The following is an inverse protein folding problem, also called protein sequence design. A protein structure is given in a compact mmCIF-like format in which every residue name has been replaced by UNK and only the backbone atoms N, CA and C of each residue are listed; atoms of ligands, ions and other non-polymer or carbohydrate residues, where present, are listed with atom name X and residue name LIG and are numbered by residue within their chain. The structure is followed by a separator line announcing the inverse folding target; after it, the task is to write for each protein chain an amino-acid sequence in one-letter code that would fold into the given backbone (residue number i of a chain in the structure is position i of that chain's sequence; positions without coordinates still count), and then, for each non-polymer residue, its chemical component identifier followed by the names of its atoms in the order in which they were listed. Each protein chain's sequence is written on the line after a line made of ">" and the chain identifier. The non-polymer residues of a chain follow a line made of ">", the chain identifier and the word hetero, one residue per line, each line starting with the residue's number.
data_IF_041539998076
#
_entry.id   IF_041539998076
#
_cell.length_a   1.000
_cell.length_b   1.000
_cell.length_c   1.000
_cell.angle_alpha   90.00
_cell.angle_beta   90.00
_cell.angle_gamma   90.00
#
_symmetry.space_group_name_H-M   'P 1'
#
loop_
_entity.id
_entity.type
_entity.pdbx_description
1 polymer ?
#
# COMPACT_ATOMS: atom_id res chain seq x y z
N UNK A 1 -13.44 -12.65 -6.27
CA UNK A 1 -12.51 -14.07 -5.60
C UNK A 1 -11.53 -15.36 -6.31
N UNK A 2 -10.94 -16.00 -6.10
CA UNK A 2 -10.19 -17.01 -6.81
C UNK A 2 -11.17 -18.15 -6.84
N UNK A 3 -10.46 -19.18 -8.42
CA UNK A 3 -11.23 -20.76 -8.07
C UNK A 3 -9.82 -21.47 -8.13
N UNK A 4 -10.11 -22.55 -8.58
CA UNK A 4 -9.69 -23.81 -8.26
C UNK A 4 -8.45 -23.86 -9.27
N UNK A 5 -8.50 -22.75 -10.38
CA UNK A 5 -7.96 -23.14 -11.71
C UNK A 5 -6.68 -21.72 -11.39
N UNK A 6 -7.02 -21.16 -10.13
CA UNK A 6 -6.19 -19.70 -10.11
C UNK A 6 -6.18 -18.84 -10.87
N UNK A 7 -7.45 -18.70 -11.52
CA UNK A 7 -8.01 -17.42 -11.55
C UNK A 7 -8.35 -16.58 -10.76
N UNK A 8 -8.35 -15.05 -10.51
CA UNK A 8 -8.83 -14.27 -10.31
C UNK A 8 -10.25 -13.46 -10.86
N UNK A 9 -11.34 -13.59 -10.21
CA UNK A 9 -12.60 -13.10 -11.15
C UNK A 9 -12.83 -12.07 -10.07
N UNK A 10 -13.62 -11.16 -11.14
CA UNK A 10 -14.26 -10.11 -10.72
C UNK A 10 -16.05 -10.53 -11.03
N UNK A 11 -16.59 -10.49 -10.09
CA UNK A 11 -17.88 -10.08 -10.03
C UNK A 11 -18.88 -9.06 -10.29
N UNK A 12 -19.50 -8.97 -11.02
CA UNK A 12 -20.54 -7.73 -10.98
C UNK A 12 -21.76 -7.66 -10.66
N UNK A 13 -22.37 -7.16 -9.22
CA UNK A 13 -22.86 -7.73 -8.29
C UNK A 13 -24.40 -7.72 -8.96
N UNK A 14 -24.82 -6.44 -9.98
CA UNK A 14 -25.67 -5.86 -10.36
C UNK A 14 -26.24 -6.35 -11.74
N UNK A 15 -25.49 -6.96 -12.46
CA UNK A 15 -25.67 -7.68 -13.31
C UNK A 15 -25.13 -9.37 -13.66
N UNK A 16 -24.43 -9.58 -12.71
CA UNK A 16 -24.17 -11.12 -12.27
C UNK A 16 -23.03 -11.39 -13.35
N UNK A 17 -22.49 -10.45 -14.13
CA UNK A 17 -21.49 -10.98 -15.03
C UNK A 17 -20.08 -10.85 -14.33
N UNK A 18 -19.28 -12.19 -14.92
CA UNK A 18 -18.04 -12.72 -13.96
C UNK A 18 -17.17 -12.08 -15.56
N UNK A 19 -15.78 -11.66 -14.67
CA UNK A 19 -15.00 -11.47 -15.51
C UNK A 19 -13.69 -12.27 -15.09
N UNK A 20 -12.91 -12.67 -16.27
CA UNK A 20 -11.53 -12.55 -15.51
C UNK A 20 -10.30 -12.18 -15.44
N UNK A 21 -10.01 -11.48 -13.88
CA UNK A 21 -9.07 -10.13 -13.91
C UNK A 21 -7.21 -11.02 -14.13
N UNK A 22 -7.14 -11.96 -13.64
CA UNK A 22 -5.84 -12.55 -13.95
C UNK A 22 -5.79 -14.05 -13.78
N UNK A 23 -4.69 -14.51 -13.85
CA UNK A 23 -4.36 -16.06 -13.88
C UNK A 23 -2.74 -16.20 -12.95
N UNK A 24 -2.98 -16.97 -11.96
CA UNK A 24 -1.40 -17.23 -11.31
C UNK A 24 -1.31 -18.65 -11.58
N UNK A 25 -0.86 -18.98 -12.98
CA UNK A 25 -0.26 -19.91 -13.44
C UNK A 25 1.16 -20.37 -13.19
N UNK A 26 1.93 -19.58 -12.15
CA UNK A 26 2.88 -20.49 -12.35
C UNK A 26 2.94 -20.52 -10.14
N UNK A 27 1.96 -20.42 -9.82
CA UNK A 27 2.00 -20.28 -8.01
C UNK A 27 1.80 -22.44 -7.89
N UNK A 28 2.29 -22.68 -6.94
CA UNK A 28 2.51 -24.17 -6.41
C UNK A 28 0.99 -24.22 -5.41
N UNK A 29 0.13 -24.29 -5.89
CA UNK A 29 -1.25 -24.99 -4.47
C UNK A 29 -0.33 -25.67 -3.44
N UNK A 30 0.65 -26.79 -3.53
CA UNK A 30 1.12 -27.71 -2.85
C UNK A 30 2.11 -26.57 -1.21
N UNK A 31 2.67 -25.40 -2.14
CA UNK A 31 3.09 -25.00 -1.20
C UNK A 31 3.10 -23.64 0.08
N UNK A 32 1.92 -22.65 -0.52
CA UNK A 32 1.49 -21.82 0.46
C UNK A 32 0.14 -21.16 0.03
N UNK A 33 -1.01 -22.09 0.06
CA UNK A 33 -2.34 -21.69 0.65
C UNK A 33 -2.76 -21.12 -0.61
N UNK A 34 -2.27 -21.28 -1.79
CA UNK A 34 -3.19 -21.01 -3.00
C UNK A 34 -2.82 -19.49 -4.08
N UNK A 35 -4.41 -19.06 -4.58
CA UNK A 35 -3.95 -18.49 -5.97
C UNK A 35 -3.91 -17.15 -5.25
N UNK A 36 -3.60 -16.46 -5.92
CA UNK A 36 -3.83 -14.39 -5.59
C UNK A 36 -4.30 -14.06 -4.79
N UNK A 37 -3.61 -14.16 -3.51
CA UNK A 37 -3.96 -13.78 -2.08
C UNK A 37 -4.24 -12.19 -2.04
N UNK A 38 -5.24 -12.22 -1.07
CA UNK A 38 -5.51 -10.44 -0.69
C UNK A 38 -5.52 -9.41 -1.97
N UNK A 39 -6.44 -9.46 -2.93
CA UNK A 39 -7.12 -8.59 -3.68
C UNK A 39 -7.61 -7.16 -3.11
N UNK A 40 -7.07 -6.36 -3.19
CA UNK A 40 -7.23 -4.59 -2.56
C UNK A 40 -7.82 -3.82 -3.48
N UNK A 41 -9.01 -2.92 -3.35
CA UNK A 41 -9.68 -2.12 -4.27
C UNK A 41 -8.66 -0.62 -3.53
N UNK A 42 -8.80 0.08 -4.76
CA UNK A 42 -8.90 1.39 -4.85
C UNK A 42 -9.54 2.32 -4.02
N UNK A 43 -9.30 3.28 -3.45
CA UNK A 43 -10.56 4.18 -2.69
C UNK A 43 -11.79 4.50 -3.51
N UNK A 44 -11.41 4.48 -4.73
CA UNK A 44 -12.40 5.05 -5.99
C UNK A 44 -12.74 4.06 -6.30
N UNK A 45 -12.94 2.67 -6.01
CA UNK A 45 -13.14 1.71 -7.20
C UNK A 45 -13.12 0.99 -8.31
N UNK A 46 -11.80 2.01 -8.86
CA UNK A 46 -11.48 2.34 -10.77
C UNK A 46 -10.28 0.73 -10.59
N UNK A 47 -9.53 0.35 -9.31
CA UNK A 47 -8.39 -0.60 -9.95
C UNK A 47 -8.43 -1.54 -8.50
N UNK A 48 -7.63 -2.55 -9.28
CA UNK A 48 -7.43 -3.67 -7.89
C UNK A 48 -6.18 -4.03 -8.20
N UNK A 49 -5.94 -3.98 -7.11
CA UNK A 49 -4.24 -4.43 -6.42
C UNK A 49 -4.31 -6.24 -6.03
N UNK A 50 -3.20 -6.44 -6.88
CA UNK A 50 -2.74 -8.11 -6.00
C UNK A 50 -1.22 -8.15 -6.61
N UNK A 51 -0.88 -9.40 -5.34
CA UNK A 51 0.76 -9.51 -6.11
C UNK A 51 0.32 -11.34 -6.52
N UNK A 52 1.19 -11.84 -7.62
CA UNK A 52 1.16 -12.94 -8.23
C UNK A 52 2.46 -13.61 -8.43
N UNK A 53 2.49 -14.97 -8.29
CA UNK A 53 3.84 -15.75 -9.21
C UNK A 53 4.36 -15.56 -10.48
N UNK A 54 5.33 -14.95 -10.55
CA UNK A 54 6.14 -14.92 -12.16
C UNK A 54 6.47 -16.09 -12.38
N UNK A 55 6.64 -16.29 -13.66
CA UNK A 55 7.93 -17.66 -13.91
C UNK A 55 9.16 -17.97 -13.39
N UNK A 56 9.92 -16.56 -12.70
CA UNK A 56 10.74 -16.63 -11.87
C UNK A 56 10.67 -17.30 -10.15
N UNK A 57 9.69 -17.43 -10.00
CA UNK A 57 9.08 -18.22 -8.51
C UNK A 57 8.82 -16.75 -7.41
N UNK A 58 9.04 -15.58 -8.26
CA UNK A 58 9.21 -14.54 -7.70
C UNK A 58 7.84 -13.80 -7.77
N UNK A 59 6.79 -13.47 -6.21
CA UNK A 59 5.58 -12.80 -6.66
C UNK A 59 6.42 -11.09 -7.39
N UNK A 60 5.03 -10.97 -7.72
CA UNK A 60 5.20 -9.08 -8.34
C UNK A 60 3.77 -8.55 -8.05
N UNK A 61 3.74 -7.21 -7.44
CA UNK A 61 2.62 -6.37 -7.71
C UNK A 61 2.25 -6.05 -9.23
N UNK A 62 0.74 -6.17 -8.63
CA UNK A 62 0.01 -5.53 -10.33
C UNK A 62 -1.14 -4.72 -9.97
N UNK A 63 -1.54 -4.11 -10.83
CA UNK A 63 -2.78 -3.17 -10.82
C UNK A 63 -3.63 -3.20 -12.12
N UNK A 64 -4.92 -3.89 -11.81
CA UNK A 64 -5.91 -4.37 -12.60
C UNK A 64 -6.73 -2.83 -12.94
N UNK A 65 -6.97 -2.38 -13.98
CA UNK A 65 -8.04 -1.29 -14.60
C UNK A 65 -9.85 -1.86 -15.03
N UNK A 66 -10.25 -1.54 -13.83
CA UNK A 66 -11.75 -2.39 -14.10
C UNK A 66 -11.95 -1.99 -15.49
N UNK A 67 -12.25 -0.39 -15.85
CA UNK A 67 -12.97 -0.13 -16.97
C UNK A 67 -12.48 -0.62 -18.56
N UNK A 68 -10.84 -1.08 -18.67
CA UNK A 68 -10.52 -1.07 -19.54
C UNK A 68 -9.69 -2.84 -19.22
N UNK A 69 -10.00 -3.62 -18.31
CA UNK A 69 -9.94 -4.84 -18.67
C UNK A 69 -8.35 -4.92 -18.39
N UNK A 70 -7.50 -4.17 -17.95
CA UNK A 70 -6.16 -4.68 -18.33
C UNK A 70 -5.87 -4.78 -16.66
N UNK A 71 -4.75 -5.76 -16.97
CA UNK A 71 -3.40 -6.09 -15.93
C UNK A 71 -2.04 -5.22 -16.33
N UNK A 72 -1.60 -4.35 -14.98
CA UNK A 72 -0.26 -4.27 -15.50
C UNK A 72 0.49 -4.31 -14.47
N UNK A 73 1.86 -4.88 -14.33
CA UNK A 73 2.88 -5.22 -13.75
C UNK A 73 3.46 -3.82 -13.12
N UNK A 74 3.15 -3.56 -11.48
CA UNK A 74 3.99 -2.38 -10.98
C UNK A 74 5.22 -2.55 -10.59
N UNK A 75 5.75 -3.87 -9.96
CA UNK A 75 7.48 -4.47 -9.64
C UNK A 75 7.83 -5.25 -10.88
N UNK A 76 9.24 -5.24 -11.12
CA UNK A 76 10.15 -6.04 -11.88
C UNK A 76 10.29 -7.53 -11.71
N UNK A 77 9.78 -8.45 -10.78
CA UNK A 77 9.90 -9.53 -10.06
C UNK A 77 11.39 -9.89 -9.43
N UNK A 78 11.72 -8.84 -9.68
CA UNK A 78 13.55 -9.43 -9.02
C UNK A 78 13.68 -8.93 -7.78
N UNK A 79 12.38 -8.91 -6.71
CA UNK A 79 12.45 -9.77 -5.49
C UNK A 79 10.87 -9.88 -5.40
N UNK A 80 10.56 -10.39 -4.14
CA UNK A 80 9.67 -11.03 -3.87
C UNK A 80 8.41 -10.68 -3.11
N UNK A 81 7.45 -9.60 -4.08
CA UNK A 81 6.68 -8.44 -3.66
C UNK A 81 5.51 -8.77 -3.18
N UNK A 82 4.88 -8.48 -1.95
CA UNK A 82 3.64 -9.64 -1.53
C UNK A 82 2.54 -8.16 -1.38
N UNK A 83 1.13 -8.41 -0.70
CA UNK A 83 0.26 -8.13 -0.17
C UNK A 83 0.54 -6.34 -0.25
N UNK A 84 -0.06 -6.15 -1.71
CA UNK A 84 0.36 -4.79 -1.94
C UNK A 84 -1.49 -3.86 -1.99
N UNK A 85 -1.29 -2.67 -1.30
CA UNK A 85 -2.63 -2.45 -0.66
C UNK A 85 -2.13 -0.52 -1.08
N UNK A 86 -3.72 0.19 -1.60
CA UNK A 86 -3.44 1.35 -1.86
C UNK A 86 -3.67 2.29 -0.49
N UNK A 87 -2.99 3.45 -0.46
CA UNK A 87 -3.50 4.69 0.29
C UNK A 87 -4.86 4.85 0.28
N UNK A 88 -5.39 5.61 1.36
CA UNK A 88 -6.86 5.81 1.68
C UNK A 88 -7.36 7.33 0.61
N UNK A 89 -6.05 8.33 0.73
CA UNK A 89 -5.57 9.03 -0.39
C UNK A 89 -5.94 8.72 -1.86
N UNK A 90 -5.18 7.64 -2.06
CA UNK A 90 -5.10 7.27 -3.33
C UNK A 90 -3.78 7.58 -4.15
N UNK A 91 -3.04 8.19 -3.41
CA UNK A 91 -1.73 8.70 -3.92
C UNK A 91 -0.61 7.62 -4.06
N UNK A 92 -0.96 6.66 -2.93
CA UNK A 92 1.13 5.93 -3.39
C UNK A 92 0.11 4.05 -3.30
N UNK A 93 1.27 3.51 -3.32
CA UNK A 93 0.27 1.79 -3.16
C UNK A 93 1.77 1.29 -2.49
N UNK A 94 1.06 1.02 -1.51
CA UNK A 94 2.07 0.19 -0.14
C UNK A 94 2.46 -1.72 -0.51
N UNK A 95 3.41 -1.75 -0.74
CA UNK A 95 3.76 -3.18 -0.84
C UNK A 95 5.30 -3.77 0.13
N UNK A 96 4.68 -5.13 0.51
CA UNK A 96 6.38 -5.81 1.31
C UNK A 96 7.23 -6.38 0.35
N UNK A 97 8.36 -6.57 0.11
CA UNK A 97 9.28 -7.01 -0.67
C UNK A 97 10.66 -7.48 0.12
N UNK A 98 11.17 -8.63 -0.44
CA UNK A 98 11.90 -9.39 -0.03
C UNK A 98 12.74 -9.87 -1.68
N UNK A 99 14.30 -9.68 -0.93
CA UNK A 99 15.30 -9.92 -1.72
C UNK A 99 16.47 -11.28 -1.19
N UNK A 100 15.57 -11.79 0.14
CA UNK A 100 15.89 -12.63 0.83
C UNK A 100 15.13 -14.46 0.66
N UNK A 101 14.41 -14.15 -0.25
CA UNK A 101 13.23 -15.59 -0.32
C UNK A 101 14.43 -16.52 -0.29
N UNK A 102 14.10 -17.41 0.23
CA UNK A 102 14.82 -18.85 -0.73
C UNK A 102 13.76 -19.73 -1.59
N UNK A 103 13.83 -20.10 -2.22
CA UNK A 103 13.16 -20.37 -2.97
C UNK A 103 12.78 -22.01 -2.44
N UNK A 104 11.42 -22.17 -2.79
CA UNK A 104 10.46 -22.67 -1.35
C UNK A 104 10.30 -24.58 -2.69
N UNK A 105 11.34 -25.58 -1.81
CA UNK A 105 11.48 -27.07 -2.37
C UNK A 105 10.72 -27.74 -1.46
N UNK A 106 9.19 -27.29 -2.27
CA UNK A 106 8.13 -28.14 -1.48
C UNK A 106 7.62 -28.18 0.05
N UNK A 107 7.23 -29.18 0.76
CA UNK A 107 7.16 -28.84 2.43
C UNK A 107 8.75 -29.04 3.06
N UNK A 108 9.42 -29.10 2.79
CA UNK A 108 10.57 -29.02 3.42
C UNK A 108 11.41 -27.65 2.85
N UNK A 109 11.02 -26.42 3.22
CA UNK A 109 12.29 -25.28 3.37
C UNK A 109 13.32 -25.55 3.73
N UNK A 110 14.65 -25.71 3.93
CA UNK A 110 16.04 -26.58 3.80
C UNK A 110 16.35 -24.83 4.44
N UNK A 111 16.06 -24.06 3.29
CA UNK A 111 16.72 -22.50 3.02
C UNK A 111 16.25 -21.69 4.68
N UNK A 112 14.88 -21.99 4.99
CA UNK A 112 14.54 -21.35 6.01
C UNK A 112 15.20 -21.73 7.82
N UNK A 113 15.83 -22.56 7.55
CA UNK A 113 15.93 -23.43 8.91
C UNK A 113 16.98 -22.25 10.18
N UNK A 114 17.67 -21.51 9.64
CA UNK A 114 18.56 -20.51 10.26
C UNK A 114 18.27 -18.65 9.66
N UNK A 115 17.27 -18.97 8.69
CA UNK A 115 17.34 -17.32 7.81
C UNK A 115 15.65 -17.38 7.58
N UNK A 116 14.89 -16.79 8.82
CA UNK A 116 13.87 -16.45 8.25
C UNK A 116 13.57 -15.20 7.01
N UNK A 117 12.66 -15.24 6.39
CA UNK A 117 12.69 -14.41 5.34
C UNK A 117 12.39 -12.90 6.26
N UNK A 118 12.74 -11.92 5.38
CA UNK A 118 12.40 -10.62 5.69
C UNK A 118 12.03 -9.52 4.66
N UNK A 119 11.44 -8.57 5.05
CA UNK A 119 10.89 -7.67 4.04
C UNK A 119 11.38 -6.53 4.82
N UNK A 120 11.15 -5.38 3.20
CA UNK A 120 11.21 -4.63 3.42
C UNK A 120 9.62 -3.30 3.03
N UNK A 121 9.51 -2.55 3.86
CA UNK A 121 8.25 -2.07 3.37
C UNK A 121 8.36 -0.47 2.06
N UNK A 122 7.76 -0.88 0.85
CA UNK A 122 7.89 0.02 -0.15
C UNK A 122 6.50 0.80 -0.60
N UNK A 123 6.74 2.42 -0.70
CA UNK A 123 5.93 2.97 -1.17
C UNK A 123 6.45 3.50 -3.02
N UNK A 124 5.12 2.90 -3.67
CA UNK A 124 5.08 3.58 -5.36
C UNK A 124 4.22 4.74 -5.28
N UNK A 125 4.84 6.05 -5.66
CA UNK A 125 3.79 6.88 -5.92
C UNK A 125 3.28 7.02 -7.07
N UNK A 126 1.94 6.90 -7.08
CA UNK A 126 1.11 6.48 -8.25
C UNK A 126 1.02 7.71 -9.60
N UNK A 127 1.13 8.83 -8.88
CA UNK A 127 1.09 9.96 -10.04
C UNK A 127 2.53 10.23 -9.78
N UNK A 128 3.18 10.81 -11.21
CA UNK A 128 4.12 11.19 -11.70
C UNK A 128 4.23 12.66 -10.94
N UNK A 129 3.36 13.40 -11.04
CA UNK A 129 3.49 14.74 -10.59
C UNK A 129 3.20 14.95 -8.80
N UNK A 130 2.89 14.14 -8.52
CA UNK A 130 2.97 14.05 -6.61
C UNK A 130 4.50 13.43 -6.49
N UNK A 131 4.18 14.55 -5.24
CA UNK A 131 5.77 14.57 -4.47
C UNK A 131 5.57 13.18 -3.53
N UNK A 132 6.99 12.84 -3.77
CA UNK A 132 7.33 11.99 -2.91
C UNK A 132 7.17 11.56 -1.24
N UNK A 133 6.40 10.73 -0.23
CA UNK A 133 5.75 10.69 1.12
C UNK A 133 7.48 11.03 1.65
N UNK A 134 8.91 10.72 1.27
CA UNK A 134 9.62 11.32 1.91
C UNK A 134 10.44 12.85 1.32
N UNK A 135 9.91 13.23 0.40
CA UNK A 135 10.59 14.22 0.28
C UNK A 135 11.29 15.23 1.84
N UNK A 136 12.09 15.98 1.00
CA UNK A 136 12.58 16.59 2.09
C UNK A 136 11.42 17.60 2.28
N UNK A 137 11.25 18.30 3.63
CA UNK A 137 10.78 19.28 4.02
C UNK A 137 11.65 20.57 3.77
N UNK A 138 11.44 21.95 3.46
CA UNK A 138 11.64 22.73 2.99
C UNK A 138 11.34 23.80 4.14
N UNK A 139 12.74 23.77 5.57
CA UNK A 139 12.64 24.88 6.76
C UNK A 139 12.74 25.97 6.38
N UNK A 140 12.17 26.09 5.06
CA UNK A 140 11.95 27.68 5.04
C UNK A 140 10.61 28.56 5.09
N UNK A 141 10.28 29.16 5.92
CA UNK A 141 8.65 29.67 5.90
C UNK A 141 8.20 30.00 4.78
N UNK A 142 6.77 29.85 4.46
CA UNK A 142 6.09 30.12 3.33
C UNK A 142 6.26 31.32 3.23
N UNK A 143 7.23 32.20 2.28
CA UNK A 143 7.21 33.83 2.04
C UNK A 143 5.30 34.29 1.48
N UNK A 144 4.52 34.65 2.41
CA UNK A 144 3.71 35.01 2.25
C UNK A 144 4.07 35.97 0.71
N UNK A 145 3.64 35.65 -0.18
CA UNK A 145 3.33 36.43 -1.64
C UNK A 145 2.63 37.67 -0.71
N UNK A 146 3.45 38.68 -1.04
CA UNK A 146 2.95 40.04 -0.78
C UNK A 146 2.15 40.92 -1.71
N UNK A 147 0.46 40.34 -1.70
CA UNK A 147 -0.14 41.36 -2.12
C UNK A 147 0.05 42.77 -1.92
N UNK A 148 0.83 43.63 -3.14
CA UNK A 148 0.67 44.95 -3.49
C UNK A 148 -1.01 45.56 -3.16
N UNK A 149 -1.12 46.20 -1.82
CA UNK A 149 -2.30 47.12 -2.21
C UNK A 149 -2.32 47.46 -1.20
N UNK A 150 -1.95 49.16 -1.63
CA UNK A 150 -1.91 50.23 -0.27
C UNK A 150 -3.61 50.72 -0.52
N UNK A 151 -4.09 51.02 0.89
CA UNK A 151 -4.45 52.27 1.50
C UNK A 151 -5.31 52.06 3.20
N UNK A 152 -4.90 52.68 3.95
CA UNK A 152 -5.49 53.41 4.32
C UNK A 152 -6.73 52.96 5.68
N UNK A 153 -6.35 52.85 6.97
CA UNK A 153 -7.20 53.49 8.18
C UNK A 153 -7.42 51.95 9.14
N UNK A 154 -7.54 53.14 10.65
CA UNK A 154 -7.40 52.38 11.45
C UNK A 154 -8.68 52.50 11.90
N UNK A 155 -9.21 51.06 12.78
CA UNK A 155 -10.04 51.05 14.24
C UNK A 155 -10.28 50.35 14.43
N UNK A 156 -10.17 50.40 15.83
CA UNK A 156 -9.70 49.25 17.11
C UNK A 156 -11.24 48.58 16.89
N UNK A 157 -10.87 47.40 18.16
CA UNK A 157 -12.14 46.28 18.85
C UNK A 157 -13.51 45.40 18.33
N UNK A 158 -12.86 44.68 18.60
CA UNK A 158 -13.15 43.62 19.90
C UNK A 158 -12.92 41.62 19.14
N UNK A 159 -12.34 41.21 20.29
CA UNK A 159 -12.53 39.76 20.56
C UNK A 159 -13.84 39.22 20.13
N UNK A 160 -13.99 38.45 18.90
CA UNK A 160 -14.50 37.07 19.31
C UNK A 160 -14.24 35.58 19.15
N UNK A 161 -13.74 35.04 19.58
CA UNK A 161 -13.38 33.38 19.61
C UNK A 161 -14.63 33.07 18.37
N UNK A 162 -14.13 32.68 17.22
CA UNK A 162 -14.69 31.91 16.74
C UNK A 162 -14.22 30.53 15.99
N UNK A 163 -13.77 29.29 17.00
CA UNK A 163 -13.00 28.09 16.55
C UNK A 163 -13.96 27.45 15.45
N UNK A 164 -13.50 28.17 14.12
CA UNK A 164 -13.87 27.71 12.92
C UNK A 164 -13.56 25.97 12.79
N UNK A 165 -14.13 25.31 13.01
CA UNK A 165 -14.18 23.85 12.68
C UNK A 165 -13.93 23.55 11.38
N UNK A 166 -13.13 23.03 10.36
CA UNK A 166 -13.58 22.57 9.25
C UNK A 166 -13.82 21.33 9.57
N UNK A 167 -15.12 21.55 8.89
CA UNK A 167 -15.88 20.20 8.97
C UNK A 167 -15.14 19.63 7.58
N UNK A 168 -14.59 18.30 7.74
CA UNK A 168 -14.08 17.62 6.61
C UNK A 168 -15.05 16.87 5.91
N UNK A 169 -15.31 17.51 4.32
CA UNK A 169 -16.22 17.16 3.36
C UNK A 169 -16.11 15.28 3.56
N UNK A 170 -16.93 14.82 4.61
CA UNK A 170 -17.19 12.76 3.94
C UNK A 170 -18.02 13.07 3.02
N UNK A 171 -17.31 12.73 2.03
CA UNK A 171 -18.02 12.31 0.80
C UNK A 171 -17.62 11.79 -0.52
N UNK A 172 -16.59 12.89 -0.98
CA UNK A 172 -15.82 12.96 -2.50
C UNK A 172 -14.93 11.53 -2.15
N UNK A 173 -15.07 10.45 -3.09
CA UNK A 173 -13.71 9.62 -3.25
C UNK A 173 -12.92 10.42 -4.14
N UNK A 174 -11.80 10.40 -3.57
CA UNK A 174 -10.60 10.59 -3.94
C UNK A 174 -10.26 10.01 -5.29
N UNK A 175 -10.16 10.63 -6.30
CA UNK A 175 -9.67 10.06 -7.47
C UNK A 175 -8.37 9.15 -7.61
N UNK A 176 -7.82 7.88 -7.80
CA UNK A 176 -6.63 7.39 -7.86
C UNK A 176 -6.53 7.36 -9.36
N UNK A 177 -5.10 8.30 -9.71
CA UNK A 177 -4.50 8.46 -10.61
C UNK A 177 -3.39 8.04 -10.60
N UNK A 178 -3.09 6.96 -11.80
CA UNK A 178 -1.64 5.63 -12.00
C UNK A 178 -1.12 6.16 -13.17
N UNK A 179 0.24 6.82 -13.18
CA UNK A 179 0.84 6.91 -14.47
C UNK A 179 1.69 5.89 -13.95
N UNK A 180 1.41 4.67 -15.32
CA UNK A 180 2.58 3.86 -15.36
C UNK A 180 3.85 4.10 -16.16
N UNK A 181 4.22 5.12 -17.13
CA UNK A 181 5.25 5.29 -17.50
C UNK A 181 6.00 5.55 -16.63
N UNK A 182 7.41 4.83 -16.00
CA UNK A 182 8.43 5.04 -15.20
C UNK A 182 7.96 5.08 -13.90
N UNK A 183 6.89 3.91 -13.37
CA UNK A 183 6.54 3.60 -12.17
C UNK A 183 7.37 3.02 -11.33
N UNK A 184 8.29 2.08 -12.04
CA UNK A 184 9.58 1.35 -11.32
C UNK A 184 10.31 2.68 -10.30
N UNK A 185 10.80 3.51 -10.76
CA UNK A 185 11.56 4.41 -10.87
C UNK A 185 10.93 5.60 -9.00
N UNK A 186 9.48 5.45 -9.52
CA UNK A 186 8.87 5.55 -8.44
C UNK A 186 8.60 5.18 -7.12
N UNK A 187 9.06 3.95 -6.76
CA UNK A 187 9.52 3.26 -5.43
C UNK A 187 10.16 3.91 -4.93
N UNK A 188 9.92 3.98 -3.63
CA UNK A 188 10.54 4.38 -1.82
C UNK A 188 10.48 3.16 -1.44
N UNK A 189 11.72 2.66 -0.30
CA UNK A 189 11.52 2.56 0.57
C UNK A 189 11.11 3.41 1.96
N UNK A 190 10.59 2.56 2.61
CA UNK A 190 9.88 3.23 4.32
C UNK A 190 11.27 3.34 5.11
N UNK A 191 11.38 4.21 5.92
CA UNK A 191 12.89 4.22 6.98
C UNK A 191 12.26 3.32 8.33
N UNK A 192 11.80 2.00 8.10
CA UNK A 192 12.00 0.78 9.29
C UNK A 192 12.80 -0.36 8.59
N UNK A 193 13.56 -1.18 9.64
CA UNK A 193 14.52 -2.03 9.44
C UNK A 193 13.63 -3.35 8.38
N UNK A 194 14.29 -4.03 8.18
CA UNK A 194 13.86 -5.07 7.42
C UNK A 194 13.56 -6.30 8.68
N UNK A 195 12.48 -7.22 8.74
CA UNK A 195 11.91 -7.30 9.19
C UNK A 195 10.65 -8.81 8.71
N UNK A 196 10.29 -9.88 9.35
CA UNK A 196 9.18 -10.39 8.93
C UNK A 196 7.30 -9.57 9.25
N UNK A 197 7.15 -8.93 7.90
CA UNK A 197 6.47 -8.12 8.00
C UNK A 197 5.48 -8.75 7.34
N UNK A 198 3.92 -8.97 7.40
CA UNK A 198 2.64 -9.07 6.70
C UNK A 198 1.63 -8.41 7.31
N UNK A 199 -0.16 -8.64 6.83
CA UNK A 199 -0.80 -8.03 6.70
C UNK A 199 -0.74 -6.56 7.16
N UNK A 200 -0.34 -6.30 5.33
CA UNK A 200 -0.60 -4.21 5.31
C UNK A 200 -2.17 -3.79 5.20
N UNK A 201 -2.08 -2.82 5.73
CA UNK A 201 -3.56 -2.10 5.97
C UNK A 201 -3.21 -0.54 5.73
N UNK A 202 -4.10 0.10 5.24
CA UNK A 202 -4.00 1.68 5.30
C UNK A 202 -4.97 1.97 5.40
N UNK A 203 -4.47 3.48 7.07
CA UNK A 203 -5.86 4.34 7.45
C UNK A 203 -5.12 6.24 6.59
N UNK A 204 -6.16 6.59 7.23
CA UNK A 204 -5.64 8.21 6.68
C UNK A 204 -4.15 8.78 7.36
N UNK A 205 -3.17 8.64 6.22
CA UNK A 205 -1.85 9.53 6.93
C UNK A 205 -1.19 7.98 7.41
N UNK A 206 -1.87 6.86 7.62
CA UNK A 206 -0.92 5.78 8.32
C UNK A 206 -1.10 4.35 7.26
N UNK A 207 0.18 3.69 7.43
CA UNK A 207 0.45 2.04 7.16
C UNK A 207 0.10 1.34 8.60
N UNK A 208 -0.56 0.33 8.65
CA UNK A 208 -0.59 -0.77 9.49
C UNK A 208 0.31 -2.00 8.97
N UNK A 209 0.82 -2.67 9.70
CA UNK A 209 1.51 -3.47 9.30
C UNK A 209 1.90 -4.84 10.31
N UNK A 210 1.91 -5.91 10.61
CA UNK A 210 2.25 -7.04 11.30
C UNK A 210 3.48 -7.40 11.53
N UNK A 211 4.68 -7.46 12.62
CA UNK A 211 5.75 -7.82 12.38
C UNK A 211 6.05 -9.21 13.08
N UNK A 212 6.38 -10.01 12.69
CA UNK A 212 6.38 -11.57 13.21
C UNK A 212 7.88 -11.71 13.88
N UNK A 213 7.95 -11.71 15.25
CA UNK A 213 8.51 -12.20 16.03
C UNK A 213 8.80 -13.17 17.03
N UNK A 214 9.92 -14.32 16.32
CA UNK A 214 10.38 -15.54 16.74
C UNK A 214 9.95 -15.75 18.00
N UNK A 215 9.57 -16.73 18.69
CA UNK A 215 9.24 -17.49 20.30
C UNK A 215 8.16 -16.57 20.27
N UNK A 216 7.23 -15.43 19.76
CA UNK A 216 6.22 -14.46 20.29
C UNK A 216 5.18 -15.04 19.91
N UNK A 217 3.44 -14.87 20.59
CA UNK A 217 2.82 -15.77 20.35
C UNK A 217 1.92 -14.56 19.68
N UNK A 218 1.56 -14.71 18.16
CA UNK A 218 0.82 -13.74 17.31
C UNK A 218 1.68 -12.85 16.57
N UNK A 219 1.59 -11.60 16.55
CA UNK A 219 2.47 -10.61 15.70
C UNK A 219 2.45 -9.54 16.62
N UNK A 220 3.37 -8.52 16.52
CA UNK A 220 3.07 -7.07 16.74
C UNK A 220 2.82 -6.50 15.76
N UNK A 221 1.19 -5.40 16.07
CA UNK A 221 0.90 -4.51 15.08
C UNK A 221 1.76 -3.07 15.44
N UNK A 222 2.13 -2.58 14.09
CA UNK A 222 2.95 -1.59 14.13
C UNK A 222 1.97 -0.81 13.22
N UNK A 223 2.43 0.49 13.35
CA UNK A 223 1.81 2.18 12.49
C UNK A 223 3.15 2.72 12.18
N UNK A 224 2.96 2.76 10.92
CA UNK A 224 3.87 4.20 10.17
C UNK A 224 3.12 5.56 9.87
N UNK A 225 3.21 6.61 10.75
CA UNK A 225 2.85 7.78 10.35
C UNK A 225 3.65 8.19 9.11
N UNK A 226 3.21 8.49 8.30
CA UNK A 226 3.47 9.51 7.24
C UNK A 226 4.33 10.95 7.63
N UNK A 227 3.48 11.41 8.40
CA UNK A 227 3.51 13.18 8.83
C UNK A 227 5.08 13.27 9.87
N UNK A 228 5.03 12.16 10.62
CA UNK A 228 6.20 11.77 11.61
C UNK A 228 7.10 11.20 11.20
N UNK A 229 6.91 10.36 9.92
CA UNK A 229 8.02 9.14 9.47
C UNK A 229 8.43 8.59 10.79
N UNK A 230 7.25 7.95 11.39
CA UNK A 230 8.22 7.40 11.96
C UNK A 230 6.77 6.52 12.52
N UNK A 231 7.60 5.24 12.62
CA UNK A 231 7.20 3.76 13.23
C UNK A 231 6.74 3.78 14.92
N UNK A 232 5.38 3.39 14.89
CA UNK A 232 5.42 2.42 16.86
C UNK A 232 4.43 1.36 16.46
N UNK A 233 4.79 0.88 17.93
CA UNK A 233 4.08 0.02 18.20
C UNK A 233 2.64 0.40 18.52
N UNK A 234 1.67 -0.29 17.96
CA UNK A 234 -0.01 0.00 18.17
C UNK A 234 -0.33 -1.00 19.41
N UNK A 235 -0.50 -2.60 19.04
CA UNK A 235 -0.53 -3.30 19.98
C UNK A 235 0.31 -4.61 19.91
N UNK A 236 0.59 -5.29 20.69
CA UNK A 236 1.13 -6.64 20.95
C UNK A 236 0.14 -7.94 21.19
N UNK A 237 0.99 -9.15 20.70
CA UNK A 237 0.22 -10.80 20.78
C UNK A 237 -1.08 -10.55 19.62
N UNK A 238 -1.48 -9.64 18.78
CA UNK A 238 -2.37 -9.54 17.58
C UNK A 238 -2.31 -10.88 16.84
N UNK A 239 -4.11 -11.67 16.76
CA UNK A 239 -3.75 -12.52 15.92
C UNK A 239 -4.54 -12.70 14.58
N UNK A 240 -5.45 -11.71 14.26
CA UNK A 240 -5.51 -10.71 13.36
C UNK A 240 -6.29 -9.60 13.47
N UNK A 241 -6.89 -9.09 12.19
CA UNK A 241 -7.16 -7.50 12.85
C UNK A 241 -7.23 -6.91 11.30
N UNK A 242 -8.61 -6.35 11.01
CA UNK A 242 -9.41 -5.02 10.25
C UNK A 242 -9.61 -3.81 10.46
N UNK A 243 -9.33 -2.45 9.92
CA UNK A 243 -9.39 -1.62 9.99
C UNK A 243 -11.06 -1.16 8.73
N UNK A 244 -11.50 -0.33 10.00
CA UNK A 244 -12.25 -0.16 9.45
C UNK A 244 -12.60 1.69 8.79
#
# INVERSE_FOLDING_TARGET
>A
FTDVRLNLWLLDVASGKMTVVDNDAHNNLNTSGGAIESPRWSPDSRWLTYAKRLPGQMNAAFVYEVSTGRATQITDGMSDAVEPVFSRDGKYLFFAASTNVATNVGWLDMARLDKPVTRSLYAVVLNKDAASPFAPESDEEAVKAASDDASGEKKDDKKDDKKTEKKEDAGAKKETKIDFAGISQRIVALPVPDRAYAGLQTADGKLFYGEFIPNKPGFTLNTFEFKDRKSSVYAEGVSNYTLS
#
